data_IF_906460856711
#
_entry.id   IF_906460856711
#
_cell.length_a   1.000
_cell.length_b   1.000
_cell.length_c   1.000
_cell.angle_alpha   90.00
_cell.angle_beta   90.00
_cell.angle_gamma   90.00
#
_symmetry.space_group_name_H-M   'P 1'
#
loop_
_entity.id
_entity.type
_entity.pdbx_description
1 polymer ?
#
# COMPACT_ATOMS: atom_id res chain seq x y z
N UNK A 1 33.65 -49.21 -32.72
CA UNK A 1 33.18 -47.86 -32.88
C UNK A 1 32.16 -47.75 -30.83
N UNK A 2 33.07 -47.21 -30.19
CA UNK A 2 32.65 -46.63 -29.49
C UNK A 2 31.98 -45.68 -29.40
N UNK A 3 30.50 -45.33 -28.68
CA UNK A 3 29.56 -44.21 -28.50
C UNK A 3 29.68 -43.75 -26.70
N UNK A 4 30.52 -43.00 -26.81
CA UNK A 4 30.69 -41.64 -25.57
C UNK A 4 29.64 -40.89 -25.45
N UNK A 5 28.36 -41.50 -24.58
CA UNK A 5 27.44 -40.59 -23.83
C UNK A 5 28.11 -39.72 -23.54
N UNK A 6 27.18 -38.13 -24.05
CA UNK A 6 27.52 -36.99 -23.19
C UNK A 6 27.31 -36.84 -21.69
N UNK A 7 28.22 -36.88 -20.86
CA UNK A 7 27.50 -36.98 -19.31
C UNK A 7 26.59 -35.16 -18.95
N UNK A 8 25.75 -35.90 -18.53
CA UNK A 8 24.92 -34.70 -17.85
C UNK A 8 25.40 -33.90 -17.20
N UNK A 9 25.37 -32.41 -17.74
CA UNK A 9 25.56 -31.10 -17.13
C UNK A 9 24.70 -31.23 -15.84
N UNK A 10 25.70 -31.36 -15.19
CA UNK A 10 25.32 -31.04 -13.65
C UNK A 10 25.04 -29.67 -13.09
N UNK A 11 23.98 -29.36 -12.95
CA UNK A 11 23.83 -27.81 -12.74
C UNK A 11 24.43 -27.48 -10.85
N UNK A 12 25.09 -27.01 -10.61
CA UNK A 12 25.77 -26.81 -8.98
C UNK A 12 24.26 -26.93 -7.93
N UNK A 13 24.20 -26.80 -6.92
CA UNK A 13 23.32 -26.78 -6.11
C UNK A 13 22.61 -25.01 -5.89
N UNK A 14 21.72 -25.00 -6.15
CA UNK A 14 21.85 -23.50 -5.75
C UNK A 14 20.94 -23.31 -4.43
N UNK A 15 21.55 -23.09 -3.57
CA UNK A 15 21.18 -22.97 -2.43
C UNK A 15 19.80 -21.56 -2.36
N UNK A 16 18.62 -21.86 -1.88
CA UNK A 16 17.11 -21.04 -1.96
C UNK A 16 18.34 -19.42 -1.54
N UNK A 17 18.08 -18.33 -2.25
CA UNK A 17 18.51 -17.21 -1.40
C UNK A 17 17.41 -16.72 -0.64
N UNK A 18 18.05 -16.81 0.82
CA UNK A 18 16.68 -16.46 2.27
C UNK A 18 17.18 -14.79 1.77
N UNK A 19 15.89 -14.08 1.82
CA UNK A 19 16.01 -12.94 1.79
C UNK A 19 15.45 -13.03 3.29
N UNK A 20 16.68 -12.17 4.27
CA UNK A 20 16.66 -11.95 5.04
C UNK A 20 15.52 -10.75 5.30
N UNK A 21 14.57 -10.69 5.74
CA UNK A 21 14.01 -8.94 5.97
C UNK A 21 12.54 -9.10 6.63
N UNK A 22 12.19 -9.57 7.59
CA UNK A 22 10.77 -9.70 8.04
C UNK A 22 9.70 -8.24 7.97
N UNK A 23 8.64 -8.95 8.02
CA UNK A 23 7.13 -7.90 8.30
C UNK A 23 6.35 -8.65 8.79
N UNK A 24 5.93 -9.54 9.38
CA UNK A 24 5.19 -9.66 10.62
C UNK A 24 4.46 -8.64 11.77
N UNK A 25 5.84 -7.99 11.75
CA UNK A 25 5.45 -6.89 13.26
C UNK A 25 4.74 -6.19 12.53
N UNK A 26 4.54 -5.05 11.46
CA UNK A 26 3.69 -4.30 10.72
C UNK A 26 2.45 -3.93 10.58
N UNK A 27 1.95 -5.85 9.74
CA UNK A 27 0.62 -6.15 9.99
C UNK A 27 -0.49 -6.24 11.37
N UNK A 28 0.80 -6.64 12.55
CA UNK A 28 0.33 -7.25 14.02
C UNK A 28 0.18 -5.79 14.27
N UNK A 29 0.89 -4.52 14.07
CA UNK A 29 0.58 -3.42 14.79
C UNK A 29 -1.04 -2.43 14.60
N UNK A 30 -0.87 -2.71 12.83
CA UNK A 30 -1.88 -2.02 12.23
C UNK A 30 -3.47 -2.97 12.30
N UNK A 31 -3.77 -4.09 12.54
CA UNK A 31 -4.20 -4.96 13.19
C UNK A 31 -4.70 -4.67 14.77
N UNK A 32 -4.07 -4.17 15.56
CA UNK A 32 -4.32 -3.84 16.66
C UNK A 32 -4.99 -2.64 17.04
N UNK A 33 -4.49 -1.29 16.44
CA UNK A 33 -5.48 -0.52 16.35
C UNK A 33 -6.74 -0.62 15.94
N UNK A 34 -7.34 -1.60 14.84
CA UNK A 34 -8.66 -1.38 13.94
C UNK A 34 -9.31 -2.24 15.37
N UNK A 35 -8.62 -3.53 16.11
CA UNK A 35 -9.00 -4.28 17.25
C UNK A 35 -10.00 -3.15 18.19
N UNK A 36 -8.69 -2.81 18.62
CA UNK A 36 -9.23 -1.42 19.95
C UNK A 36 -10.47 -0.43 19.79
N UNK A 37 -10.11 0.13 18.36
CA UNK A 37 -11.59 0.95 17.64
C UNK A 37 -12.80 0.17 17.92
N UNK A 38 -12.71 -1.06 17.24
CA UNK A 38 -13.77 -1.65 17.20
C UNK A 38 -14.50 -2.66 18.66
N UNK A 39 -13.97 -2.45 19.68
CA UNK A 39 -14.24 -2.69 20.83
C UNK A 39 -14.60 -1.53 21.51
N UNK A 40 -13.81 -0.49 21.47
CA UNK A 40 -14.61 0.97 21.48
C UNK A 40 -15.83 0.99 20.94
N UNK A 41 -15.85 0.98 19.65
CA UNK A 41 -17.70 1.17 19.43
C UNK A 41 -18.29 -0.04 19.52
N UNK A 42 -17.84 -0.89 20.27
CA UNK A 42 -19.00 -2.40 20.59
C UNK A 42 -19.75 -2.07 21.78
N UNK A 43 -18.42 -1.44 22.79
CA UNK A 43 -19.03 -1.02 23.97
C UNK A 43 -20.07 0.26 24.43
N UNK A 44 -19.65 1.18 23.27
CA UNK A 44 -20.70 2.39 23.40
C UNK A 44 -22.03 1.92 22.46
N UNK A 45 -22.24 1.04 21.62
CA UNK A 45 -23.20 0.65 21.27
C UNK A 45 -23.96 -0.36 22.35
N UNK A 46 -23.22 -1.27 23.30
CA UNK A 46 -23.91 -2.07 24.22
C UNK A 46 -24.33 -1.08 25.41
N UNK A 47 -23.97 -0.02 25.98
CA UNK A 47 -24.39 1.10 26.42
C UNK A 47 -25.61 1.85 26.35
N UNK A 48 -25.68 1.86 24.78
CA UNK A 48 -26.68 2.69 23.90
C UNK A 48 -27.90 2.04 23.97
N UNK A 49 -27.56 0.68 23.91
CA UNK A 49 -28.94 -0.16 23.87
C UNK A 49 -29.64 -0.88 25.44
N UNK A 50 -29.22 -0.38 26.32
CA UNK A 50 -29.54 -0.34 27.97
C UNK A 50 -30.48 0.42 28.46
N UNK A 51 -30.46 1.52 27.41
CA UNK A 51 -31.49 2.64 27.90
C UNK A 51 -32.78 3.03 27.08
N UNK A 52 -33.34 1.80 26.78
CA UNK A 52 -34.27 2.33 25.86
C UNK A 52 -35.95 1.30 25.97
N UNK A 53 -36.92 2.06 26.61
CA UNK A 53 -38.04 1.44 26.64
C UNK A 53 -38.52 0.54 25.70
N UNK A 54 -38.69 -0.54 25.43
CA UNK A 54 -39.40 -1.19 24.22
C UNK A 54 -40.68 -0.51 24.18
N UNK A 55 -40.98 0.41 22.94
CA UNK A 55 -42.55 0.42 22.82
C UNK A 55 -42.77 -0.29 21.54
N UNK A 56 -43.38 -1.10 21.38
CA UNK A 56 -44.35 -1.40 20.39
C UNK A 56 -44.46 -0.60 18.99
N UNK A 57 -44.69 -0.66 17.84
CA UNK A 57 -45.46 -0.81 16.67
C UNK A 57 -45.01 -0.72 15.76
N UNK A 58 -45.53 -1.99 14.79
CA UNK A 58 -45.31 -2.54 13.73
C UNK A 58 -46.30 -1.73 12.03
N UNK A 59 -45.17 -1.47 11.41
CA UNK A 59 -45.74 -0.78 10.78
C UNK A 59 -44.96 -0.52 8.98
N UNK A 60 -44.37 -1.63 8.13
CA UNK A 60 -45.38 -1.13 6.79
C UNK A 60 -44.10 -0.72 5.66
N UNK A 61 -43.56 -1.16 4.81
CA UNK A 61 -42.83 -0.40 3.87
C UNK A 61 -43.97 -0.56 2.64
N UNK A 62 -43.59 -0.03 1.96
CA UNK A 62 -43.02 0.06 0.49
C UNK A 62 -42.07 0.86 -0.06
N UNK A 63 -40.81 0.34 -1.08
CA UNK A 63 -40.33 0.49 -2.43
C UNK A 63 -38.98 1.89 -2.59
N UNK A 64 -38.35 1.96 -3.44
CA UNK A 64 -37.05 2.08 -3.72
C UNK A 64 -37.06 3.04 -4.42
N UNK A 65 -36.91 4.55 -4.49
CA UNK A 65 -36.59 5.12 -5.66
C UNK A 65 -35.13 5.08 -6.08
N UNK A 66 -34.97 4.15 -7.11
CA UNK A 66 -33.98 4.68 -8.18
C UNK A 66 -33.04 5.59 -8.33
N UNK A 67 -32.72 6.69 -8.04
CA UNK A 67 -32.50 7.91 -8.62
C UNK A 67 -30.90 7.77 -9.03
N UNK A 68 -30.42 7.86 -10.05
CA UNK A 68 -29.65 8.07 -11.21
C UNK A 68 -28.10 8.61 -10.46
N UNK A 69 -27.52 7.78 -9.61
CA UNK A 69 -26.16 7.76 -9.01
C UNK A 69 -25.16 7.20 -9.82
N UNK A 70 -25.22 7.39 -11.33
CA UNK A 70 -24.33 6.17 -11.91
C UNK A 70 -23.08 7.03 -12.61
N UNK A 71 -22.51 7.86 -12.21
CA UNK A 71 -21.19 8.22 -12.88
C UNK A 71 -20.18 8.59 -11.44
N UNK A 72 -20.85 9.45 -10.67
CA UNK A 72 -20.23 10.17 -9.53
C UNK A 72 -19.42 8.52 -8.52
N UNK A 73 -20.52 7.97 -8.09
CA UNK A 73 -20.34 6.81 -6.89
C UNK A 73 -19.36 5.55 -7.71
N UNK A 74 -18.84 4.98 -8.86
CA UNK A 74 -17.78 4.59 -8.94
C UNK A 74 -16.73 4.64 -8.48
N UNK A 75 -16.03 5.88 -8.26
CA UNK A 75 -15.06 5.95 -7.59
C UNK A 75 -15.09 5.63 -5.83
N UNK A 76 -16.17 5.08 -5.41
CA UNK A 76 -16.44 4.53 -3.66
C UNK A 76 -15.38 3.21 -3.71
N UNK A 77 -14.41 3.54 -3.11
CA UNK A 77 -13.44 3.11 -2.78
C UNK A 77 -13.01 1.49 -3.50
N UNK A 78 -12.13 1.36 -4.48
CA UNK A 78 -11.53 0.43 -4.97
C UNK A 78 -10.36 0.16 -3.30
N UNK A 79 -10.36 -0.88 -3.32
CA UNK A 79 -9.96 -1.60 -1.91
C UNK A 79 -8.48 -1.26 -1.99
N UNK A 80 -7.94 -0.20 -1.15
CA UNK A 80 -6.83 0.11 -0.82
C UNK A 80 -6.04 -0.58 -0.29
N UNK A 81 -4.82 -1.20 -1.04
CA UNK A 81 -3.71 -1.57 -0.26
C UNK A 81 -2.87 -0.83 -0.02
N UNK A 82 -1.88 -1.70 1.22
CA UNK A 82 -0.85 -0.79 1.70
C UNK A 82 0.53 -1.23 0.18
N UNK A 83 1.13 -0.54 -0.62
CA UNK A 83 2.46 -0.71 -1.18
C UNK A 83 3.29 -0.10 -0.93
N UNK A 84 4.48 -1.22 0.10
CA UNK A 84 5.71 -0.63 0.33
C UNK A 84 6.76 0.31 -1.15
N UNK A 85 7.50 1.41 -1.22
CA UNK A 85 7.76 2.54 -2.09
C UNK A 85 9.26 2.67 -1.75
N UNK A 86 10.12 2.70 -2.52
CA UNK A 86 11.37 3.29 -2.17
C UNK A 86 11.58 4.66 -2.97
N UNK A 87 11.71 5.53 -2.22
CA UNK A 87 11.75 7.18 -2.82
C UNK A 87 13.70 7.38 -2.58
N UNK A 88 14.04 7.87 -3.72
CA UNK A 88 15.66 8.22 -4.04
C UNK A 88 16.26 9.07 -3.10
N UNK A 89 15.39 10.04 -2.57
CA UNK A 89 15.52 10.89 -1.74
C UNK A 89 15.09 10.55 -0.81
N UNK A 90 15.81 10.60 0.66
CA UNK A 90 15.52 10.25 2.20
C UNK A 90 15.57 11.45 2.68
N UNK A 91 15.78 12.41 2.63
CA UNK A 91 15.46 13.98 3.29
C UNK A 91 13.81 14.63 3.05
N UNK A 92 13.96 14.22 2.17
CA UNK A 92 12.20 14.48 1.47
C UNK A 92 11.39 13.56 2.31
N UNK A 93 11.64 11.94 2.61
CA UNK A 93 10.80 10.56 3.02
C UNK A 93 10.78 11.46 4.52
N UNK A 94 12.00 12.02 5.24
CA UNK A 94 11.94 12.85 6.93
C UNK A 94 10.95 13.80 6.71
N UNK A 95 10.41 14.51 5.89
CA UNK A 95 9.44 15.45 6.13
C UNK A 95 8.12 15.04 6.20
N UNK A 96 7.72 13.39 5.80
CA UNK A 96 6.24 13.06 5.21
C UNK A 96 5.49 12.50 6.82
N UNK A 97 4.14 12.74 7.31
CA UNK A 97 3.59 12.37 8.11
C UNK A 97 2.93 11.24 7.74
N UNK A 98 2.57 10.05 8.55
CA UNK A 98 1.34 9.34 8.27
C UNK A 98 -0.22 10.08 8.19
N UNK A 99 -0.40 10.08 7.08
CA UNK A 99 -1.82 10.62 6.54
C UNK A 99 -1.98 11.68 5.87
N UNK A 100 -0.24 11.91 5.37
CA UNK A 100 0.26 13.00 4.06
C UNK A 100 -0.62 12.35 2.53
N UNK A 101 -0.85 13.05 1.70
CA UNK A 101 -1.30 13.05 0.39
C UNK A 101 0.10 13.65 -0.50
N UNK A 102 0.73 12.47 -0.90
CA UNK A 102 1.67 12.73 -1.86
C UNK A 102 1.30 12.24 -3.58
N UNK A 103 1.88 12.93 -4.73
CA UNK A 103 1.60 12.14 -5.89
C UNK A 103 2.95 11.45 -5.99
N UNK A 104 3.32 10.89 -6.66
CA UNK A 104 4.83 9.76 -6.83
C UNK A 104 5.17 9.50 -8.20
N UNK A 105 5.93 10.39 -8.68
CA UNK A 105 7.04 10.22 -9.51
C UNK A 105 8.00 9.84 -10.35
N UNK A 106 7.73 9.06 -11.53
CA UNK A 106 8.65 8.57 -12.03
C UNK A 106 9.80 9.00 -12.49
N UNK A 107 10.70 9.29 -12.31
CA UNK A 107 12.01 10.02 -12.79
C UNK A 107 13.04 9.02 -13.03
N UNK A 108 13.87 8.65 -14.24
CA UNK A 108 15.10 8.10 -14.62
C UNK A 108 16.31 9.34 -14.51
N UNK A 109 16.87 8.83 -13.32
CA UNK A 109 17.92 9.26 -13.21
C UNK A 109 19.48 9.73 -13.76
N UNK A 110 19.05 9.54 -15.26
CA UNK A 110 19.91 10.18 -15.90
C UNK A 110 19.66 11.83 -16.71
N UNK A 111 20.77 12.66 -16.12
CA UNK A 111 20.57 13.55 -16.58
C UNK A 111 21.15 14.20 -18.66
N UNK A 112 20.99 13.11 -19.07
CA UNK A 112 21.36 12.99 -20.14
C UNK A 112 20.92 12.36 -21.13
N UNK A 113 19.94 11.84 -21.17
CA UNK A 113 19.22 10.78 -21.73
C UNK A 113 17.84 10.20 -21.91
N UNK A 114 17.01 10.68 -20.36
CA UNK A 114 15.94 10.12 -19.92
C UNK A 114 14.88 10.37 -20.38
N UNK A 115 14.05 9.57 -19.80
CA UNK A 115 12.53 9.88 -20.40
C UNK A 115 11.89 10.53 -19.34
N UNK A 116 10.77 11.55 -19.79
CA UNK A 116 10.37 12.55 -19.15
C UNK A 116 9.51 12.23 -17.66
N UNK A 117 9.84 12.93 -16.59
CA UNK A 117 9.38 12.41 -15.62
C UNK A 117 7.86 12.24 -15.47
N UNK A 118 7.12 11.04 -15.02
CA UNK A 118 5.66 10.55 -14.89
C UNK A 118 5.22 10.67 -13.65
N UNK A 119 3.67 11.08 -13.64
CA UNK A 119 2.96 10.87 -12.31
C UNK A 119 2.98 9.42 -12.34
N UNK A 120 3.45 8.29 -11.55
CA UNK A 120 2.68 6.95 -11.55
C UNK A 120 1.92 7.17 -11.02
N UNK A 121 1.38 7.48 -8.96
CA UNK A 121 0.68 7.65 -8.33
C UNK A 121 0.26 8.94 -7.85
N UNK A 122 -1.20 8.88 -7.88
CA UNK A 122 -1.97 10.69 -7.47
C UNK A 122 -2.70 10.59 -6.24
N UNK A 123 -2.21 11.51 -5.24
CA UNK A 123 -3.12 11.49 -4.55
C UNK A 123 -3.03 10.38 -3.28
N UNK A 124 -1.87 9.25 -3.33
CA UNK A 124 -1.66 8.25 -2.47
C UNK A 124 -1.85 8.98 -1.09
N UNK A 125 -1.85 8.12 0.02
CA UNK A 125 -1.90 8.38 1.32
C UNK A 125 -0.75 8.08 1.77
N UNK A 126 0.15 8.42 2.64
CA UNK A 126 0.88 8.14 3.29
C UNK A 126 0.43 7.30 4.84
N UNK A 127 0.58 6.36 4.66
CA UNK A 127 0.28 4.89 5.66
C UNK A 127 1.28 4.62 7.08
N UNK A 128 2.50 4.62 6.60
CA UNK A 128 3.81 5.13 7.55
C UNK A 128 5.04 5.54 6.84
N UNK A 129 5.63 5.95 7.60
CA UNK A 129 7.38 6.15 7.21
C UNK A 129 8.04 5.27 8.06
N UNK A 130 8.46 3.98 7.76
CA UNK A 130 9.58 3.01 8.20
C UNK A 130 10.86 4.15 8.85
N UNK A 131 11.22 3.57 10.18
CA UNK A 131 12.44 3.81 10.30
C UNK A 131 13.10 3.31 9.66
N UNK A 132 14.65 4.37 9.01
CA UNK A 132 15.39 3.88 8.19
C UNK A 132 16.40 2.57 8.86
N UNK A 133 16.40 1.57 7.92
CA UNK A 133 17.09 0.10 8.79
C UNK A 133 18.76 0.25 8.57
N UNK A 134 19.31 -0.48 8.76
CA UNK A 134 20.86 -0.42 8.87
C UNK A 134 21.58 -0.49 7.46
N UNK A 135 20.94 -0.19 6.02
CA UNK A 135 21.32 -0.57 4.98
C UNK A 135 22.18 1.31 4.48
N UNK A 136 22.67 0.69 3.26
CA UNK A 136 23.32 2.02 2.54
C UNK A 136 22.18 3.27 2.46
N UNK A 137 22.97 4.28 2.88
CA UNK A 137 22.48 5.67 2.86
C UNK A 137 21.87 6.22 1.62
N UNK A 138 22.02 5.90 0.21
CA UNK A 138 22.67 6.17 -0.98
C UNK A 138 21.27 5.41 -1.74
N UNK A 139 20.45 4.27 -0.99
CA UNK A 139 19.41 3.69 -1.82
C UNK A 139 18.26 4.53 -1.85
N UNK A 140 18.04 5.53 -0.62
CA UNK A 140 16.85 6.36 -0.48
C UNK A 140 16.28 5.72 0.68
N UNK A 141 15.06 6.07 0.68
CA UNK A 141 14.45 5.63 1.83
C UNK A 141 12.96 4.88 1.56
N UNK A 142 12.49 4.16 2.50
CA UNK A 142 10.86 3.34 2.07
C UNK A 142 9.90 4.29 3.28
N UNK A 143 8.77 3.93 2.29
CA UNK A 143 7.73 4.66 2.98
C UNK A 143 6.36 3.38 2.57
N UNK A 144 5.61 3.99 3.52
CA UNK A 144 3.98 2.78 3.08
C UNK A 144 3.04 3.56 2.56
N UNK A 145 2.79 3.49 1.17
CA UNK A 145 1.46 4.17 0.82
C UNK A 145 -0.04 3.13 0.38
N UNK A 146 -0.59 4.12 0.99
CA UNK A 146 -2.22 3.44 0.82
C UNK A 146 -2.88 3.81 -0.77
N UNK A 147 -2.92 2.73 -1.23
CA UNK A 147 -3.11 3.35 -2.66
C UNK A 147 -4.30 2.31 -3.39
N UNK A 148 -5.19 2.67 -4.70
CA UNK A 148 -5.84 1.65 -5.42
C UNK A 148 -4.82 -0.12 -6.12
N UNK A 149 -5.56 -0.74 -5.88
CA UNK A 149 -4.78 -1.94 -6.17
C UNK A 149 -3.34 -2.10 -7.61
N UNK A 150 -4.21 -1.09 -8.55
CA UNK A 150 -3.56 -0.52 -10.03
C UNK A 150 -2.83 0.15 -9.82
N UNK A 151 -3.10 1.09 -8.95
CA UNK A 151 -1.75 2.22 -8.98
C UNK A 151 -0.60 1.39 -8.15
N UNK A 152 -0.52 0.30 -6.88
CA UNK A 152 0.43 -0.71 -6.83
C UNK A 152 0.90 -1.29 -7.53
N UNK A 153 0.52 -1.84 -8.27
CA UNK A 153 1.02 -2.46 -9.13
C UNK A 153 1.90 -1.71 -10.57
N UNK A 154 1.43 -0.14 -10.80
CA UNK A 154 2.20 0.51 -11.76
C UNK A 154 3.41 0.90 -10.73
N UNK A 155 2.88 1.15 -9.47
CA UNK A 155 4.29 1.64 -8.40
C UNK A 155 5.46 0.50 -8.62
N UNK A 156 5.14 -0.65 -8.13
CA UNK A 156 5.91 -1.39 -8.39
C UNK A 156 6.81 -1.91 -9.59
N UNK A 157 6.05 -1.45 -10.75
CA UNK A 157 6.91 -1.64 -12.12
C UNK A 157 7.97 -0.66 -12.38
N UNK A 158 7.26 0.63 -12.12
CA UNK A 158 8.34 2.30 -11.85
C UNK A 158 9.43 1.62 -11.22
N UNK A 159 9.06 1.18 -9.51
CA UNK A 159 9.89 1.11 -8.54
C UNK A 159 11.10 -0.04 -9.07
N UNK A 160 10.99 -1.09 -10.04
CA UNK A 160 11.97 -1.74 -10.44
C UNK A 160 12.89 -1.04 -11.21
N UNK A 161 12.21 0.18 -12.22
CA UNK A 161 12.85 0.24 -13.23
C UNK A 161 13.75 1.74 -13.31
N UNK A 162 12.91 2.31 -12.08
CA UNK A 162 13.31 4.31 -12.31
C UNK A 162 13.19 4.49 -10.88
N UNK A 163 13.64 5.41 -10.66
CA UNK A 163 13.81 6.21 -9.16
C UNK A 163 12.64 6.79 -9.23
N UNK A 164 12.01 7.10 -7.75
CA UNK A 164 10.94 7.48 -7.49
C UNK A 164 11.15 8.36 -6.75
N UNK A 165 10.38 10.35 -6.94
CA UNK A 165 10.56 11.13 -6.17
C UNK A 165 8.69 11.14 -5.73
N UNK A 166 8.65 12.17 -4.34
CA UNK A 166 7.53 12.48 -4.04
C UNK A 166 7.08 14.23 -3.98
N UNK A 167 5.59 14.31 -3.96
CA UNK A 167 5.20 15.41 -4.21
C UNK A 167 4.43 15.54 -3.11
N UNK A 168 3.88 16.94 -1.94
CA UNK A 168 3.27 16.71 -1.40
C UNK A 168 1.95 17.49 -1.94
N UNK A 169 0.86 17.01 -1.21
CA UNK A 169 -0.77 18.32 -2.20
C UNK A 169 -1.16 18.79 -0.55
#
# INVERSE_FOLDING_TARGET
MDHVRPEGRRVPPFPPVRVRGGWPRLDRLLRHRRRVMAVGLAMTAAALASTVPRGVVQGDAPAPHRVTAATAAADRSAAAVTAPVRIADADTVRLLRPGDRVDVIAADGSPSGGAEPRVVASGARVAAVPEPGEGPVESGALVALSVPRDAAARLAGAGASTRLAVTLR
#
